data_IF_054390789976
#
_entry.id   IF_054390789976
#
_cell.length_a   1.000
_cell.length_b   1.000
_cell.length_c   1.000
_cell.angle_alpha   90.00
_cell.angle_beta   90.00
_cell.angle_gamma   90.00
#
_symmetry.space_group_name_H-M   'P 1'
#
loop_
_entity.id
_entity.type
_entity.pdbx_description
1 polymer ?
#
# COMPACT_ATOMS: atom_id res chain seq x y z
N UNK A 1 -26.53 11.39 0.95
CA UNK A 1 -25.90 10.15 0.63
C UNK A 1 -24.08 10.36 0.34
N UNK A 2 -23.93 9.41 1.82
CA UNK A 2 -22.11 9.16 1.62
C UNK A 2 -21.56 8.23 1.39
N UNK A 3 -21.08 7.85 0.48
CA UNK A 3 -20.33 6.69 0.13
C UNK A 3 -19.05 6.39 0.42
N UNK A 4 -19.12 5.70 1.73
CA UNK A 4 -17.56 5.67 2.61
C UNK A 4 -17.57 3.91 1.94
N UNK A 5 -16.06 3.77 0.72
CA UNK A 5 -15.76 2.09 0.57
C UNK A 5 -14.88 2.25 1.60
N UNK A 6 -15.30 0.55 2.39
CA UNK A 6 -14.76 0.46 3.26
C UNK A 6 -13.53 -0.37 3.42
N UNK A 7 -12.70 0.18 2.45
CA UNK A 7 -11.40 0.08 2.62
C UNK A 7 -10.41 -0.23 3.45
N UNK A 8 -9.18 -0.82 3.42
CA UNK A 8 -7.92 -1.17 4.50
C UNK A 8 -7.09 -0.17 4.13
N UNK A 9 -6.86 0.21 2.27
CA UNK A 9 -5.44 0.82 1.76
C UNK A 9 -5.79 1.58 0.62
N UNK A 10 -5.27 2.48 0.58
CA UNK A 10 -5.08 3.17 -1.51
C UNK A 10 -3.78 2.90 -1.70
N UNK A 11 -3.98 2.63 -3.05
CA UNK A 11 -2.82 2.69 -4.38
C UNK A 11 -2.81 3.24 -5.26
N UNK A 12 -2.12 4.11 -5.92
CA UNK A 12 -1.86 4.46 -6.63
C UNK A 12 -1.85 6.51 -6.41
N UNK A 13 -1.57 6.23 -5.53
CA UNK A 13 -2.22 7.44 -4.66
C UNK A 13 -1.13 8.58 -5.02
N UNK A 14 -1.60 10.04 -5.91
CA UNK A 14 -1.20 10.84 -5.81
C UNK A 14 -1.26 12.16 -5.51
N UNK A 15 -1.01 13.46 -5.18
CA UNK A 15 -1.39 14.69 -4.96
C UNK A 15 -0.45 15.54 -5.66
N UNK A 16 -1.57 16.31 -5.85
CA UNK A 16 -1.52 17.62 -6.91
C UNK A 16 -2.04 19.09 -5.56
N UNK A 17 -1.43 20.25 -6.04
CA UNK A 17 -1.13 21.33 -5.17
C UNK A 17 -1.04 22.14 -6.52
N UNK A 18 -2.00 23.36 -6.38
CA UNK A 18 -3.33 24.04 -7.51
C UNK A 18 -3.01 25.27 -6.40
N UNK A 19 -2.35 26.40 -7.14
CA UNK A 19 -2.24 27.64 -6.49
C UNK A 19 -4.25 28.44 -7.04
N UNK A 20 -5.03 28.71 -6.66
CA UNK A 20 -6.43 28.96 -7.20
C UNK A 20 -6.92 30.55 -6.81
N UNK A 21 -5.45 31.32 -6.40
CA UNK A 21 -5.71 32.44 -6.07
C UNK A 21 -5.66 33.35 -7.17
N UNK A 22 -6.72 34.81 -6.38
CA UNK A 22 -6.76 36.04 -7.25
C UNK A 22 -6.83 37.03 -6.24
N UNK A 23 -6.31 38.29 -6.63
CA UNK A 23 -7.02 39.37 -6.17
C UNK A 23 -6.16 39.69 -4.90
N UNK A 24 -4.99 39.37 -5.00
CA UNK A 24 -3.94 39.79 -3.51
C UNK A 24 -3.98 38.78 -2.42
N UNK A 25 -4.54 37.32 -2.32
CA UNK A 25 -4.57 36.46 -1.37
C UNK A 25 -3.99 35.04 -2.19
N UNK A 26 -3.18 34.40 -1.22
CA UNK A 26 -2.78 33.21 -1.89
C UNK A 26 -3.24 32.16 -1.57
N UNK A 27 -3.98 30.92 -1.85
CA UNK A 27 -4.72 30.09 -1.59
C UNK A 27 -4.55 29.11 -2.61
N UNK A 28 -4.22 27.38 -2.12
CA UNK A 28 -3.77 26.68 -2.58
C UNK A 28 -4.71 25.44 -2.28
N UNK A 29 -5.16 24.57 -3.69
CA UNK A 29 -6.10 23.38 -3.60
C UNK A 29 -4.97 22.06 -3.24
N UNK A 30 -5.25 21.58 -2.33
CA UNK A 30 -4.29 20.19 -2.34
C UNK A 30 -5.81 18.94 -2.29
N UNK A 31 -4.77 18.71 -3.81
CA UNK A 31 -5.95 17.31 -4.42
C UNK A 31 -5.45 16.04 -4.40
N UNK A 32 -6.09 15.15 -3.49
CA UNK A 32 -5.80 14.16 -3.34
C UNK A 32 -6.75 12.69 -4.15
N UNK A 33 -5.77 11.75 -4.87
CA UNK A 33 -6.17 10.66 -5.94
C UNK A 33 -5.65 9.60 -5.32
N UNK A 34 -6.19 8.57 -5.32
CA UNK A 34 -6.04 7.39 -5.48
C UNK A 34 -7.27 6.12 -5.40
N UNK A 35 -7.01 5.20 -5.39
CA UNK A 35 -7.67 3.61 -5.51
C UNK A 35 -7.95 2.69 -3.85
N UNK A 36 -9.22 3.35 -3.47
CA UNK A 36 -9.40 2.83 -2.51
C UNK A 36 -9.35 0.61 -2.81
N UNK A 37 -8.67 -0.19 -2.05
CA UNK A 37 -8.71 -1.24 -1.84
C UNK A 37 -8.65 -1.94 -0.73
N UNK A 38 -8.72 -3.25 -0.63
CA UNK A 38 -8.85 -4.41 0.43
C UNK A 38 -7.51 -5.31 0.08
N UNK A 39 -6.87 -5.37 1.27
CA UNK A 39 -5.64 -6.02 1.39
C UNK A 39 -5.91 -7.50 1.24
N UNK A 40 -5.16 -8.59 0.75
CA UNK A 40 -5.75 -9.93 1.24
C UNK A 40 -4.08 -10.04 1.36
N UNK A 41 -3.49 -10.52 2.70
CA UNK A 41 -2.51 -11.21 3.42
C UNK A 41 -2.14 -12.20 1.99
N UNK A 42 -1.25 -12.43 1.79
CA UNK A 42 -0.25 -13.72 1.09
C UNK A 42 0.26 -14.32 2.75
N UNK A 43 0.03 -15.29 2.88
CA UNK A 43 0.60 -16.33 3.73
C UNK A 43 2.00 -17.06 2.88
N UNK A 44 2.97 -15.99 3.92
CA UNK A 44 4.06 -16.56 3.49
C UNK A 44 3.95 -18.19 3.60
N UNK A 45 4.52 -18.62 2.74
CA UNK A 45 4.79 -20.35 2.70
C UNK A 45 6.14 -20.53 3.43
N UNK A 46 5.67 -20.66 4.61
CA UNK A 46 7.10 -21.04 5.48
C UNK A 46 7.76 -22.47 4.77
N UNK A 47 8.91 -21.97 3.96
CA UNK A 47 10.09 -23.15 3.28
C UNK A 47 10.27 -23.98 4.43
N UNK A 48 9.69 -25.54 4.52
CA UNK A 48 9.97 -26.34 5.34
C UNK A 48 11.39 -26.32 5.18
N UNK A 49 12.49 -26.00 5.99
CA UNK A 49 13.91 -26.32 6.13
C UNK A 49 13.80 -27.93 6.23
N UNK A 50 13.70 -28.93 5.13
CA UNK A 50 14.19 -30.22 4.99
C UNK A 50 15.00 -30.72 5.69
N UNK A 51 15.38 -30.18 6.86
CA UNK A 51 17.17 -30.64 7.83
C UNK A 51 17.03 -32.41 7.88
N UNK A 52 17.43 -32.52 6.52
CA UNK A 52 18.05 -33.99 6.18
C UNK A 52 19.43 -33.95 6.95
N UNK A 53 19.21 -34.32 8.30
CA UNK A 53 20.72 -35.07 9.36
C UNK A 53 21.49 -36.25 8.03
N UNK A 54 22.53 -35.52 7.63
CA UNK A 54 23.26 -36.46 7.07
C UNK A 54 24.65 -36.85 7.80
N UNK A 55 24.25 -38.10 8.55
CA UNK A 55 25.06 -38.96 8.99
C UNK A 55 26.40 -38.84 8.28
N UNK A 56 27.00 -37.89 8.46
CA UNK A 56 28.76 -38.21 8.15
C UNK A 56 29.47 -39.67 7.87
N UNK A 57 28.80 -40.69 7.97
CA UNK A 57 29.67 -41.70 7.93
C UNK A 57 30.42 -42.02 6.67
N UNK A 58 31.53 -41.96 6.67
CA UNK A 58 32.88 -42.51 5.94
C UNK A 58 32.69 -44.09 5.87
N UNK A 59 32.37 -44.99 4.99
CA UNK A 59 33.08 -46.33 4.63
C UNK A 59 34.16 -47.04 4.41
#
# INVERSE_FOLDING_TARGET
>A
MHVAYRADAVIGFSVNIDEISGKGTQMFMITAIGTPVLLNEIKHIQAEAVGRDIDGSVI
#
